data_IF_178131903024
#
_entry.id   IF_178131903024
#
_cell.length_a   1.000
_cell.length_b   1.000
_cell.length_c   1.000
_cell.angle_alpha   90.00
_cell.angle_beta   90.00
_cell.angle_gamma   90.00
#
_symmetry.space_group_name_H-M   'P 1'
#
loop_
_entity.id
_entity.type
_entity.pdbx_description
1 polymer ?
#
# COMPACT_ATOMS: atom_id res chain seq x y z
N UNK A 1 8.80 -2.87 15.17
CA UNK A 1 8.82 -4.48 14.76
C UNK A 1 9.83 -4.86 14.37
N UNK A 2 10.40 -6.29 14.19
CA UNK A 2 11.40 -6.88 13.99
C UNK A 2 10.91 -7.58 11.91
N UNK A 3 11.99 -7.50 11.19
CA UNK A 3 11.30 -7.63 9.85
C UNK A 3 10.37 -8.89 9.53
N UNK A 4 10.76 -10.08 10.47
CA UNK A 4 10.20 -10.94 10.54
C UNK A 4 9.01 -10.97 11.06
N UNK A 5 8.39 -10.19 12.03
CA UNK A 5 7.19 -9.94 12.43
C UNK A 5 6.24 -9.19 11.67
N UNK A 6 7.05 -7.80 10.97
CA UNK A 6 5.99 -7.19 10.06
C UNK A 6 6.02 -8.16 8.39
N UNK A 7 6.56 -9.01 8.15
CA UNK A 7 6.66 -10.32 7.04
C UNK A 7 5.05 -11.14 7.17
N UNK A 8 5.03 -11.47 8.78
CA UNK A 8 4.29 -12.52 8.92
C UNK A 8 2.63 -11.70 9.01
N UNK A 9 3.10 -9.91 9.82
CA UNK A 9 1.94 -9.34 9.63
C UNK A 9 1.17 -8.90 8.27
N UNK A 10 1.53 -9.12 7.18
CA UNK A 10 1.92 -8.54 5.96
C UNK A 10 0.81 -9.57 5.27
N UNK A 11 1.31 -10.49 5.99
CA UNK A 11 0.84 -12.44 5.43
C UNK A 11 -0.28 -12.45 5.37
N UNK A 12 -0.60 -11.60 7.38
CA UNK A 12 -2.39 -11.88 7.61
C UNK A 12 -3.06 -10.96 6.93
N UNK A 13 -2.27 -9.76 6.47
CA UNK A 13 -3.27 -8.52 6.34
C UNK A 13 -3.92 -9.46 4.72
N UNK A 14 -3.09 -9.98 4.01
CA UNK A 14 -3.34 -10.69 2.40
C UNK A 14 -4.49 -10.73 2.50
N UNK A 15 -4.81 -11.70 3.86
CA UNK A 15 -6.16 -12.41 4.05
C UNK A 15 -7.56 -11.69 4.59
N UNK A 16 -6.84 -10.35 4.49
CA UNK A 16 -8.44 -9.49 4.77
C UNK A 16 -9.44 -9.26 3.97
N UNK A 17 -10.30 -9.32 4.08
CA UNK A 17 -11.47 -8.73 3.43
C UNK A 17 -11.37 -7.69 2.24
N UNK A 18 -10.87 -6.92 2.65
CA UNK A 18 -10.36 -5.37 1.99
C UNK A 18 -9.11 -5.69 0.95
N UNK A 19 -8.10 -6.06 1.51
CA UNK A 19 -7.01 -6.42 0.57
C UNK A 19 -7.39 -7.46 -0.34
N UNK A 20 -7.84 -8.30 -0.10
CA UNK A 20 -8.82 -9.64 -1.36
C UNK A 20 -8.79 -8.47 -1.95
N UNK A 21 -10.11 -7.79 -1.85
CA UNK A 21 -10.80 -7.25 -2.84
C UNK A 21 -9.96 -5.96 -3.72
N UNK A 22 -9.66 -5.38 -3.03
CA UNK A 22 -8.26 -4.83 -3.78
C UNK A 22 -7.49 -5.72 -4.96
N UNK A 23 -6.57 -5.98 -4.43
CA UNK A 23 -6.00 -7.20 -5.25
C UNK A 23 -7.04 -8.10 -6.44
N UNK A 24 -8.04 -8.03 -6.21
CA UNK A 24 -8.93 -8.98 -7.18
C UNK A 24 -9.34 -7.76 -8.06
N UNK A 25 -9.76 -7.09 -7.86
CA UNK A 25 -9.75 -5.40 -8.58
C UNK A 25 -8.92 -5.18 -9.75
N UNK A 26 -7.32 -4.93 -8.63
CA UNK A 26 -6.33 -4.84 -10.03
C UNK A 26 -5.90 -6.04 -10.40
N UNK A 27 -5.98 -7.09 -10.63
CA UNK A 27 -6.05 -8.60 -11.30
C UNK A 27 -6.85 -7.99 -12.63
N UNK A 28 -8.86 -7.59 -11.83
CA UNK A 28 -9.29 -7.60 -13.40
C UNK A 28 -9.31 -6.33 -13.92
N UNK A 29 -8.30 -4.92 -13.65
CA UNK A 29 -7.97 -4.21 -14.74
C UNK A 29 -6.89 -4.32 -15.32
N UNK A 30 -6.28 -5.44 -15.21
CA UNK A 30 -4.72 -5.94 -15.58
C UNK A 30 -3.41 -5.71 -15.26
N UNK A 31 -3.78 -4.83 -13.85
CA UNK A 31 -2.47 -4.18 -13.12
C UNK A 31 -2.24 -5.18 -11.90
N UNK A 32 -2.41 -6.58 -11.89
CA UNK A 32 -2.39 -7.13 -11.02
C UNK A 32 -0.99 -7.47 -10.33
N UNK A 33 -0.80 -7.16 -8.75
CA UNK A 33 0.23 -7.49 -8.32
C UNK A 33 0.56 -8.44 -7.64
N UNK A 34 1.87 -9.01 -7.97
CA UNK A 34 2.51 -10.31 -8.16
C UNK A 34 3.27 -10.77 -6.24
N UNK A 35 3.67 -11.39 -5.94
CA UNK A 35 4.07 -12.12 -5.07
C UNK A 35 5.06 -11.18 -4.57
N UNK A 36 5.70 -10.40 -4.74
CA UNK A 36 7.34 -9.58 -4.63
C UNK A 36 6.90 -8.33 -4.41
N UNK A 37 5.60 -7.87 -4.53
CA UNK A 37 5.60 -6.38 -4.88
C UNK A 37 5.00 -5.77 -3.55
N UNK A 38 4.77 -6.23 -2.47
CA UNK A 38 5.19 -6.08 -1.15
C UNK A 38 6.15 -6.14 -0.49
N UNK A 39 7.15 -5.38 -0.06
CA UNK A 39 8.69 -5.67 0.64
C UNK A 39 8.38 -5.03 2.07
N UNK A 40 9.09 -5.48 2.84
CA UNK A 40 9.64 -5.03 4.15
C UNK A 40 10.85 -3.96 4.41
N UNK A 41 10.77 -2.91 4.93
CA UNK A 41 12.18 -1.73 4.50
C UNK A 41 12.16 -0.80 6.09
N UNK A 42 13.37 -0.97 6.35
CA UNK A 42 13.67 0.38 7.04
C UNK A 42 13.88 1.53 6.53
N UNK A 43 12.83 2.49 7.16
CA UNK A 43 12.57 4.28 6.21
C UNK A 43 13.23 4.97 7.55
N UNK A 44 13.91 5.86 6.96
CA UNK A 44 14.62 7.10 7.59
C UNK A 44 13.56 8.01 8.37
N UNK A 45 12.50 8.31 7.38
CA UNK A 45 11.66 9.46 7.81
C UNK A 45 10.98 8.92 8.76
N UNK A 46 9.51 9.74 9.16
CA UNK A 46 8.49 9.06 9.71
C UNK A 46 7.21 8.80 8.70
N UNK A 47 7.46 7.72 8.21
CA UNK A 47 6.51 7.38 7.49
C UNK A 47 6.20 5.92 7.91
N UNK A 48 4.68 5.13 7.32
CA UNK A 48 4.78 3.41 7.67
C UNK A 48 4.47 2.71 6.97
N UNK A 49 4.85 3.64 5.35
CA UNK A 49 4.49 2.81 4.10
C UNK A 49 5.02 4.21 3.16
N UNK A 50 4.29 3.43 1.66
CA UNK A 50 4.73 3.75 0.65
C UNK A 50 4.38 2.94 -0.66
N UNK A 51 3.76 3.49 -1.73
CA UNK A 51 3.77 2.58 -3.37
C UNK A 51 4.35 3.72 -4.08
N UNK A 52 5.27 3.43 -4.90
CA UNK A 52 6.13 3.53 -5.67
C UNK A 52 5.38 3.06 -7.18
N UNK A 53 5.10 3.97 -7.89
CA UNK A 53 4.55 4.14 -9.44
C UNK A 53 4.84 2.94 -10.00
N UNK A 54 4.22 1.71 -10.49
CA UNK A 54 4.43 1.03 -11.59
C UNK A 54 5.86 -0.21 -10.92
N UNK A 55 5.99 -0.27 -9.27
CA UNK A 55 7.14 -1.00 -8.88
C UNK A 55 6.65 -1.68 -7.70
N UNK A 56 6.54 -1.04 -6.72
CA UNK A 56 6.49 -1.95 -4.99
C UNK A 56 5.91 -0.59 -4.43
N UNK A 57 5.20 -1.61 -3.11
CA UNK A 57 4.72 -1.38 -1.66
C UNK A 57 6.09 -1.69 -0.46
N UNK A 58 6.38 -0.35 -0.39
CA UNK A 58 6.69 -0.54 0.90
C UNK A 58 6.44 -0.62 2.24
N UNK A 59 6.91 -0.97 3.31
CA UNK A 59 5.81 -1.15 4.69
C UNK A 59 7.10 -1.01 5.76
N UNK A 60 6.99 -0.03 6.23
CA UNK A 60 8.12 0.11 6.99
C UNK A 60 8.26 -0.53 8.44
N UNK A 61 8.99 -1.34 8.85
CA UNK A 61 8.61 -2.17 10.08
C UNK A 61 9.29 -1.51 11.51
N UNK A 62 10.07 -0.23 11.08
CA UNK A 62 11.23 0.48 12.31
C UNK A 62 9.80 1.99 12.95
N UNK A 63 8.32 1.51 12.02
CA UNK A 63 8.12 2.43 12.39
C UNK A 63 6.21 2.43 12.68
N UNK A 64 5.65 0.50 12.85
CA UNK A 64 4.92 -0.23 13.45
C UNK A 64 4.69 -0.79 14.13
N UNK A 65 3.89 -1.24 15.28
CA UNK A 65 4.10 -2.49 15.97
C UNK A 65 2.68 -2.99 16.11
N UNK A 66 1.87 -2.71 15.89
CA UNK A 66 0.36 -3.59 15.82
C UNK A 66 -0.05 -4.48 14.09
N UNK A 67 -0.94 -5.25 14.40
CA UNK A 67 -1.26 -5.87 13.19
C UNK A 67 -1.85 -5.21 12.34
N UNK A 68 -3.02 -4.04 13.02
CA UNK A 68 -3.67 -2.85 12.55
C UNK A 68 -3.23 -1.82 11.70
N UNK A 69 -1.97 -1.16 12.14
CA UNK A 69 -1.30 -0.79 11.30
C UNK A 69 -1.05 -0.62 10.13
N UNK A 70 -0.01 -2.09 10.56
CA UNK A 70 0.46 -3.11 8.74
C UNK A 70 -0.77 -2.97 7.73
N UNK A 71 -2.37 -3.75 8.68
CA UNK A 71 -2.71 -3.87 7.72
C UNK A 71 -3.52 -2.22 7.12
N UNK A 72 -3.75 -1.20 7.72
CA UNK A 72 -3.86 -0.06 6.98
C UNK A 72 -3.23 0.60 6.00
N UNK A 73 -1.72 0.18 6.40
CA UNK A 73 -0.74 1.06 5.86
C UNK A 73 -0.92 -0.07 4.53
N UNK A 74 -1.25 -1.43 4.54
CA UNK A 74 -1.23 -2.43 3.15
C UNK A 74 -2.43 -1.87 2.53
N UNK A 75 -3.62 -1.58 3.18
CA UNK A 75 -4.77 -1.06 2.32
C UNK A 75 -4.79 0.34 1.45
N UNK A 76 -4.19 1.37 2.34
CA UNK A 76 -3.63 2.55 1.82
C UNK A 76 -2.69 2.67 0.22
N UNK A 77 -1.65 2.13 0.57
CA UNK A 77 -0.72 1.48 -0.66
C UNK A 77 -1.30 0.49 -1.81
N UNK A 78 -2.35 -0.47 -1.57
CA UNK A 78 -2.92 -0.97 -2.62
C UNK A 78 -4.12 -0.15 -3.37
N UNK A 79 -4.86 1.10 -2.60
CA UNK A 79 -5.45 2.41 -3.00
C UNK A 79 -4.91 2.90 -3.93
N UNK A 80 -3.66 3.38 -3.52
CA UNK A 80 -2.73 4.26 -5.01
C UNK A 80 -1.90 3.23 -5.97
N UNK A 81 -2.10 2.08 -6.18
CA UNK A 81 -2.20 1.08 -7.04
C UNK A 81 -3.24 1.30 -7.64
N UNK A 82 -4.33 0.95 -7.17
CA UNK A 82 -5.69 0.97 -7.61
C UNK A 82 -6.28 2.47 -8.46
N UNK A 83 -5.56 3.48 -7.93
CA UNK A 83 -5.89 4.60 -8.36
C UNK A 83 -5.24 4.97 -9.55
N UNK A 84 -3.93 4.70 -9.62
CA UNK A 84 -2.65 4.85 -10.58
C UNK A 84 -3.19 3.91 -12.04
N UNK A 85 -3.82 2.25 -11.36
CA UNK A 85 -4.34 1.23 -12.41
C UNK A 85 -5.58 1.82 -13.41
N UNK A 86 -6.20 2.62 -12.37
CA UNK A 86 -7.78 2.82 -12.75
C UNK A 86 -7.95 4.09 -13.93
N UNK A 87 -6.98 4.85 -12.97
CA UNK A 87 -6.67 6.85 -14.04
C UNK A 87 -6.06 6.30 -15.40
N UNK A 88 -6.57 7.05 -16.11
CA UNK A 88 -6.06 7.37 -17.39
C UNK A 88 -4.72 8.77 -17.25
N UNK A 89 -5.05 9.60 -16.01
CA UNK A 89 -4.63 10.76 -16.10
C UNK A 89 -3.96 11.06 -14.60
N UNK A 90 -3.40 10.49 -14.15
CA UNK A 90 -2.91 10.53 -12.44
C UNK A 90 -0.95 11.24 -12.91
N UNK A 91 -0.89 12.48 -12.58
CA UNK A 91 0.32 12.93 -12.26
C UNK A 91 1.11 12.54 -10.87
N UNK A 92 1.66 11.90 -10.35
CA UNK A 92 2.51 11.78 -9.48
C UNK A 92 3.81 12.65 -9.19
N UNK A 93 3.82 13.60 -9.73
CA UNK A 93 4.72 14.32 -10.22
C UNK A 93 3.80 15.74 -9.73
N UNK A 94 2.28 15.86 -9.77
CA UNK A 94 1.95 17.19 -9.34
C UNK A 94 1.55 16.81 -7.95
N UNK A 95 1.59 17.90 -7.21
CA UNK A 95 1.94 17.69 -5.66
C UNK A 95 0.01 17.99 -5.76
N UNK A 96 -0.80 17.95 -6.24
CA UNK A 96 -2.23 18.02 -6.16
C UNK A 96 -2.89 17.05 -6.43
N UNK A 97 -2.56 16.44 -7.37
CA UNK A 97 -2.76 14.71 -8.03
C UNK A 97 -2.49 13.85 -6.61
N UNK A 98 -1.52 14.00 -6.16
CA UNK A 98 -0.78 13.08 -4.99
C UNK A 98 -1.56 13.39 -4.07
N UNK A 99 -1.90 14.90 -3.57
CA UNK A 99 -2.59 15.03 -2.12
C UNK A 99 -4.58 14.90 -2.31
N UNK A 100 -4.87 14.82 -3.39
CA UNK A 100 -6.29 14.01 -4.32
C UNK A 100 -6.32 12.56 -3.37
N UNK A 101 -5.18 11.95 -4.46
CA UNK A 101 -5.19 10.52 -3.88
C UNK A 101 -5.28 10.05 -2.28
N UNK A 102 -4.40 11.04 -1.52
CA UNK A 102 -3.97 11.18 -0.11
C UNK A 102 -5.65 11.46 0.69
N UNK A 103 -6.57 12.06 -0.34
CA UNK A 103 -8.01 12.19 0.67
C UNK A 103 -8.91 11.30 1.24
N UNK A 104 -9.08 10.16 0.11
CA UNK A 104 -9.46 8.86 0.62
C UNK A 104 -9.19 8.47 2.03
N UNK A 105 -8.25 8.42 2.73
CA UNK A 105 -7.68 8.13 4.23
C UNK A 105 -7.85 9.23 5.14
N UNK A 106 -7.90 10.25 5.07
CA UNK A 106 -8.56 11.42 5.58
C UNK A 106 -9.58 11.89 6.46
N UNK A 107 -10.48 10.74 6.48
CA UNK A 107 -11.96 10.97 7.01
C UNK A 107 -11.71 9.90 8.23
N UNK A 108 -11.64 10.22 9.40
CA UNK A 108 -12.16 9.62 11.04
C UNK A 108 -12.78 8.16 10.46
#
# INVERSE_FOLDING_TARGET
>A
MTVDECQNMIQRSLRTPMVRFLREHLEKLGCGIGSNFIKVGHCKGATAGGYVKGQEIVVCSNHLQIQDEVTQVLIHELIHAYDECRAANLDWSDCAHHACSEVIYTLN
#
